data_IF_372045820018
#
_entry.id   IF_372045820018
#
_cell.length_a   1.000
_cell.length_b   1.000
_cell.length_c   1.000
_cell.angle_alpha   90.00
_cell.angle_beta   90.00
_cell.angle_gamma   90.00
#
_symmetry.space_group_name_H-M   'P 1'
#
loop_
_entity.id
_entity.type
_entity.pdbx_description
1 polymer ?
#
# COMPACT_ATOMS: atom_id res chain seq x y z
N UNK A 1 -5.87 -4.85 19.64
CA UNK A 1 -6.41 -4.72 17.96
C UNK A 1 -5.51 -6.32 17.69
N UNK A 2 -6.04 -7.36 17.28
CA UNK A 2 -5.84 -8.93 16.96
C UNK A 2 -4.93 -8.53 15.54
N UNK A 3 -3.88 -8.82 15.51
CA UNK A 3 -2.85 -8.53 14.55
C UNK A 3 -2.99 -10.16 14.35
N UNK A 4 -2.99 -10.43 12.20
CA UNK A 4 -2.75 -11.13 12.19
C UNK A 4 -1.69 -11.26 11.37
N UNK A 5 -1.06 -12.52 10.18
CA UNK A 5 -0.22 -12.73 9.61
C UNK A 5 -0.20 -13.46 8.16
N UNK A 6 -1.41 -13.43 8.25
CA UNK A 6 -2.07 -14.36 6.49
C UNK A 6 -0.89 -13.29 5.44
N UNK A 7 -0.33 -12.36 5.67
CA UNK A 7 1.32 -12.02 5.16
C UNK A 7 2.02 -12.86 4.30
N UNK A 8 2.36 -13.39 5.17
CA UNK A 8 3.69 -14.21 5.43
C UNK A 8 3.27 -15.89 4.14
N UNK A 9 2.10 -16.15 4.04
CA UNK A 9 1.63 -17.05 3.31
C UNK A 9 1.47 -16.55 1.43
N UNK A 10 1.45 -15.28 1.90
CA UNK A 10 0.76 -14.57 0.28
C UNK A 10 1.66 -13.86 -0.44
N UNK A 11 2.25 -12.94 0.50
CA UNK A 11 3.17 -11.87 0.11
C UNK A 11 4.42 -12.55 -0.60
N UNK A 12 5.03 -12.13 -1.95
CA UNK A 12 6.62 -12.74 -1.85
C UNK A 12 8.00 -12.00 -0.65
N UNK A 13 8.85 -13.17 -0.73
CA UNK A 13 9.45 -12.75 0.33
C UNK A 13 10.38 -11.25 -0.15
N UNK A 14 10.63 -11.31 -0.76
CA UNK A 14 11.75 -9.96 -1.17
C UNK A 14 10.49 -8.66 -0.74
N UNK A 15 9.39 -8.79 -0.88
CA UNK A 15 8.37 -7.92 -0.02
C UNK A 15 8.37 -8.04 1.01
N UNK A 16 8.55 -9.18 1.85
CA UNK A 16 8.28 -9.36 3.63
C UNK A 16 10.09 -8.86 4.28
N UNK A 17 11.54 -9.01 3.08
CA UNK A 17 12.33 -8.44 3.84
C UNK A 17 12.69 -6.85 3.89
N UNK A 18 11.42 -6.37 3.01
CA UNK A 18 11.98 -4.72 2.61
C UNK A 18 10.67 -3.91 3.27
N UNK A 19 9.60 -4.71 3.98
CA UNK A 19 8.24 -3.53 4.80
C UNK A 19 7.99 -4.90 5.91
N UNK A 20 7.76 -3.71 6.76
CA UNK A 20 6.69 -4.18 8.10
C UNK A 20 5.44 -4.18 7.70
N UNK A 21 5.02 -5.69 8.20
CA UNK A 21 3.64 -5.64 7.97
C UNK A 21 2.87 -5.49 8.98
N UNK A 22 1.61 -4.48 9.68
CA UNK A 22 0.94 -4.60 10.16
C UNK A 22 -0.48 -4.91 9.75
N UNK A 23 -0.79 -6.10 9.91
CA UNK A 23 -1.95 -6.69 9.15
C UNK A 23 -3.05 -6.98 10.35
N UNK A 24 -4.40 -6.86 10.26
CA UNK A 24 -5.36 -7.22 11.19
C UNK A 24 -6.61 -7.90 10.09
N UNK A 25 -7.08 -9.46 10.93
CA UNK A 25 -8.37 -9.72 10.04
C UNK A 25 -7.84 -10.41 8.54
N UNK A 26 -7.07 -11.16 8.80
CA UNK A 26 -6.24 -11.67 7.53
C UNK A 26 -6.19 -10.61 5.79
N UNK A 27 -5.84 -9.71 6.17
CA UNK A 27 -6.21 -8.33 5.16
C UNK A 27 -5.49 -9.10 3.74
N UNK A 28 -3.81 -9.39 3.94
CA UNK A 28 -3.46 -9.91 2.83
C UNK A 28 -3.93 -11.33 1.99
N UNK A 29 -4.66 -12.46 3.08
CA UNK A 29 -5.18 -13.52 2.54
C UNK A 29 -6.56 -13.05 1.54
N UNK A 30 -7.46 -12.15 2.43
CA UNK A 30 -8.85 -11.75 1.69
C UNK A 30 -8.44 -10.66 0.72
N UNK A 31 -7.41 -10.07 0.15
CA UNK A 31 -6.88 -9.36 -0.97
C UNK A 31 -7.10 -10.28 -1.84
N UNK A 32 -5.86 -11.27 -1.65
CA UNK A 32 -5.41 -12.04 -2.54
C UNK A 32 -6.18 -12.91 -3.26
N UNK A 33 -7.36 -13.52 -2.55
CA UNK A 33 -8.08 -14.29 -3.00
C UNK A 33 -9.43 -13.80 -3.40
N UNK A 34 -9.75 -12.35 -2.68
CA UNK A 34 -10.87 -11.74 -3.90
C UNK A 34 -10.60 -10.93 -4.76
N UNK A 35 -9.33 -10.01 -4.70
CA UNK A 35 -8.80 -9.77 -6.06
C UNK A 35 -7.75 -9.77 -6.49
N UNK A 36 -7.25 -10.73 -7.13
CA UNK A 36 -6.26 -11.36 -7.91
C UNK A 36 -5.77 -10.18 -8.38
N UNK A 37 -5.98 -9.75 -9.25
CA UNK A 37 -5.23 -8.49 -10.40
C UNK A 37 -4.64 -7.50 -9.33
N UNK A 38 -5.40 -7.11 -8.77
CA UNK A 38 -5.54 -5.63 -7.90
C UNK A 38 -3.88 -6.16 -6.84
N UNK A 39 -3.88 -7.24 -5.98
CA UNK A 39 -2.55 -7.63 -5.18
C UNK A 39 -1.41 -7.77 -6.17
N UNK A 40 -1.67 -8.49 -7.09
CA UNK A 40 -0.65 -8.71 -7.73
C UNK A 40 -0.17 -7.02 -8.99
N UNK A 41 -0.77 -6.14 -9.02
CA UNK A 41 -0.24 -4.85 -9.40
C UNK A 41 0.53 -4.39 -7.58
N UNK A 42 -0.45 -4.50 -6.28
CA UNK A 42 0.23 -3.99 -5.07
C UNK A 42 2.04 -4.75 -4.54
N UNK A 43 1.68 -6.09 -5.20
CA UNK A 43 2.82 -6.48 -5.20
C UNK A 43 3.91 -6.38 -6.24
N UNK A 44 4.00 -5.95 -7.53
CA UNK A 44 4.86 -5.64 -8.14
C UNK A 44 5.11 -3.72 -7.92
N UNK A 45 3.96 -2.89 -7.31
CA UNK A 45 4.19 -1.66 -6.90
C UNK A 45 5.22 -1.72 -5.58
N UNK A 46 5.07 -2.44 -5.01
CA UNK A 46 6.00 -2.29 -3.80
C UNK A 46 7.52 -3.27 -3.98
N UNK A 47 7.21 -4.26 -5.38
CA UNK A 47 8.80 -4.66 -5.55
C UNK A 47 9.82 -3.86 -6.46
N UNK A 48 9.12 -2.99 -7.05
CA UNK A 48 9.52 -1.67 -8.35
C UNK A 48 9.57 -0.14 -7.53
N UNK A 49 9.85 -0.51 -5.74
CA UNK A 49 9.83 0.89 -5.21
C UNK A 49 11.18 0.96 -4.14
N UNK A 50 12.03 1.70 -4.55
CA UNK A 50 13.07 1.67 -4.20
C UNK A 50 13.40 3.08 -3.49
N UNK A 51 14.26 3.29 -1.76
CA UNK A 51 14.86 4.11 -1.12
C UNK A 51 15.75 4.40 -1.84
N UNK A 52 15.49 6.10 -2.33
CA UNK A 52 16.96 6.69 -2.79
C UNK A 52 17.39 7.67 -1.41
N UNK A 53 18.64 7.73 -1.48
CA UNK A 53 19.55 8.36 -0.57
C UNK A 53 18.75 10.00 -0.48
N UNK A 54 18.11 10.42 -1.31
CA UNK A 54 17.40 11.84 -1.43
C UNK A 54 16.32 12.05 -0.42
N UNK A 55 16.14 10.74 -0.48
CA UNK A 55 14.70 10.83 0.28
C UNK A 55 14.49 10.41 2.00
N UNK A 56 16.00 10.45 2.10
CA UNK A 56 16.37 10.27 3.75
C UNK A 56 17.01 11.90 4.07
N UNK A 57 17.43 12.81 3.32
CA UNK A 57 18.39 13.34 3.04
C UNK A 57 17.38 14.82 3.69
N UNK A 58 16.49 14.89 3.30
CA UNK A 58 15.14 16.00 3.24
C UNK A 58 14.92 16.32 4.10
N UNK A 59 14.95 17.08 5.38
CA UNK A 59 13.66 17.27 6.27
C UNK A 59 12.32 17.25 5.86
N UNK A 60 11.43 16.09 6.86
CA UNK A 60 10.28 16.27 7.13
C UNK A 60 9.57 18.03 6.51
N UNK A 61 8.16 17.53 5.40
CA UNK A 61 7.13 18.27 5.04
C UNK A 61 5.99 17.50 5.18
N UNK A 62 5.11 18.20 4.77
CA UNK A 62 3.95 17.86 4.68
C UNK A 62 3.69 16.67 3.16
N UNK A 63 3.57 15.43 3.35
CA UNK A 63 3.60 14.56 2.29
C UNK A 63 5.48 14.60 2.00
N UNK A 64 5.96 13.87 2.70
CA UNK A 64 7.74 13.31 1.68
C UNK A 64 7.36 13.06 0.52
N UNK A 65 8.25 13.64 -0.20
CA UNK A 65 8.57 13.15 -1.33
C UNK A 65 8.27 11.52 -1.60
N UNK A 66 9.08 10.87 -0.47
CA UNK A 66 8.92 9.96 -0.73
C UNK A 66 7.33 8.74 -0.91
N UNK A 67 6.78 9.91 0.01
CA UNK A 67 5.19 9.21 -0.74
C UNK A 67 4.37 9.97 -1.22
N UNK A 68 5.13 10.90 -2.27
CA UNK A 68 4.27 11.14 -2.96
C UNK A 68 5.03 10.22 -4.25
N UNK A 69 5.92 9.70 -4.45
CA UNK A 69 6.90 8.82 -5.31
C UNK A 69 5.77 7.50 -5.40
N UNK A 70 5.83 7.19 -3.87
CA UNK A 70 4.75 5.90 -4.32
C UNK A 70 3.45 6.34 -4.39
N UNK A 71 2.88 6.88 -4.29
CA UNK A 71 1.77 7.46 -4.64
C UNK A 71 1.54 7.74 -6.26
N UNK A 72 2.32 8.14 -6.89
CA UNK A 72 2.23 8.51 -8.27
C UNK A 72 2.50 7.02 -9.09
N UNK A 73 3.41 6.08 -8.24
CA UNK A 73 3.54 4.82 -9.11
C UNK A 73 2.17 3.83 -9.37
N UNK A 74 1.26 3.87 -7.66
CA UNK A 74 -0.11 3.35 -8.23
C UNK A 74 -0.83 4.39 -9.25
N UNK A 75 -1.27 5.96 -8.99
CA UNK A 75 -1.98 6.53 -9.60
C UNK A 75 -1.69 6.09 -11.62
N UNK A 76 -0.02 5.53 -11.88
CA UNK A 76 0.50 5.58 -13.09
C UNK A 76 -0.15 4.38 -13.63
N UNK A 77 -0.44 2.95 -13.09
CA UNK A 77 -1.54 2.38 -13.39
C UNK A 77 -2.97 2.47 -12.49
N UNK A 78 -3.23 3.74 -12.65
CA UNK A 78 -4.87 3.40 -13.20
C UNK A 78 -5.66 3.83 -11.69
N UNK A 79 -4.99 4.01 -10.40
CA UNK A 79 -5.26 3.75 -9.17
C UNK A 79 -5.43 5.07 -8.79
N UNK A 80 -6.99 5.29 -7.89
CA UNK A 80 -7.52 6.89 -8.13
C UNK A 80 -7.72 6.48 -6.38
N UNK A 81 -7.48 7.96 -5.37
CA UNK A 81 -8.20 7.86 -4.32
C UNK A 81 -9.61 8.22 -4.51
N UNK A 82 -10.18 7.41 -3.37
CA UNK A 82 -11.96 7.57 -3.54
C UNK A 82 -12.24 8.10 -2.12
N UNK A 83 -12.99 9.53 -2.03
CA UNK A 83 -13.67 10.10 -0.62
C UNK A 83 -14.61 9.53 -0.91
N UNK A 84 -14.95 9.46 0.15
CA UNK A 84 -16.84 8.74 0.50
C UNK A 84 -17.17 10.07 1.21
N UNK A 85 -17.80 11.03 0.04
CA UNK A 85 -18.74 12.21 0.77
C UNK A 85 -20.30 11.04 0.88
N UNK A 86 -20.17 11.24 2.63
CA UNK A 86 -22.00 11.00 3.57
C UNK A 86 -22.56 12.09 2.96
N UNK A 87 -23.24 12.30 1.46
CA UNK A 87 -24.09 13.54 1.08
C UNK A 87 -25.41 12.95 2.27
N UNK A 88 -25.95 12.88 3.13
CA UNK A 88 -27.08 12.83 4.28
C UNK A 88 -27.47 13.92 4.50
N UNK A 89 -28.26 14.88 3.89
CA UNK A 89 -28.95 15.72 4.46
C UNK A 89 -30.42 15.10 4.24
N UNK A 90 -30.56 15.07 5.61
CA UNK A 90 -32.39 14.88 5.61
C UNK A 90 -32.90 16.72 5.84
N UNK A 91 -33.91 16.08 4.87
CA UNK A 91 -34.64 17.46 5.42
C UNK A 91 -36.38 17.13 5.28
#
# INVERSE_FOLDING_TARGET
>A
MDLTESYAKVMPQEVQDRYEFIETRNAAAVLAATNKPRFDELVSVLNDFELLTDDLVVPGGQESDLAARLNRTFRDRGWREHEWTRRFGWR
#
